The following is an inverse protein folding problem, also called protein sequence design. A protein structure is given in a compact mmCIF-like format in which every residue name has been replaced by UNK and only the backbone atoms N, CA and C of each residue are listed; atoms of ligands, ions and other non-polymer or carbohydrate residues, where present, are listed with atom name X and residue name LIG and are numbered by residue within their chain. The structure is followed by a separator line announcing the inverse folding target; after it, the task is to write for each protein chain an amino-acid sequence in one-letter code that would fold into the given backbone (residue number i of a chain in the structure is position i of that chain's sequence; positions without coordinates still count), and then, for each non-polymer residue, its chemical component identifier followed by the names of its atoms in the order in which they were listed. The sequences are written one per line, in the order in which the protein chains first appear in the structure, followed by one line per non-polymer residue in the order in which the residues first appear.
data_IF_006627221975
#
_entry.id   IF_006627221975
#
_cell.length_a   1.000
_cell.length_b   1.000
_cell.length_c   1.000
_cell.angle_alpha   90.00
_cell.angle_beta   90.00
_cell.angle_gamma   90.00
#
_symmetry.space_group_name_H-M   'P 1'
#
loop_
_entity.id
_entity.type
_entity.pdbx_description
1 polymer ?
#
# COMPACT_ATOMS: atom_id res chain seq x y z
N UNK A 1 -22.42 16.95 -19.29
CA UNK A 1 -22.15 16.04 -19.65
C UNK A 1 -20.71 15.50 -19.48
N UNK A 2 -19.66 16.60 -19.39
CA UNK A 2 -17.92 16.52 -19.13
C UNK A 2 -18.09 16.75 -17.24
N UNK A 3 -18.49 17.21 -16.82
CA UNK A 3 -18.48 17.60 -15.79
C UNK A 3 -18.19 16.49 -14.46
N UNK A 4 -19.28 15.27 -15.00
CA UNK A 4 -18.85 13.83 -14.73
C UNK A 4 -17.77 12.91 -14.81
N UNK A 5 -17.55 13.76 -16.02
CA UNK A 5 -16.27 12.21 -16.43
C UNK A 5 -14.87 13.09 -15.50
N UNK A 6 -14.49 14.46 -15.69
CA UNK A 6 -13.49 15.02 -14.73
C UNK A 6 -13.92 14.67 -13.81
N UNK A 7 -15.16 14.98 -12.22
CA UNK A 7 -15.25 14.38 -11.66
C UNK A 7 -14.92 13.02 -10.93
N UNK A 8 -15.21 11.99 -11.84
CA UNK A 8 -14.84 10.45 -11.82
C UNK A 8 -13.13 10.27 -11.94
N UNK A 9 -12.84 11.34 -13.22
CA UNK A 9 -11.20 11.01 -13.05
C UNK A 9 -9.89 11.56 -11.93
N UNK A 10 -10.99 12.71 -11.59
CA UNK A 10 -10.04 13.64 -10.06
C UNK A 10 -10.06 12.10 -9.08
N UNK A 11 -11.64 11.53 -8.42
CA UNK A 11 -11.44 10.77 -7.81
C UNK A 11 -11.04 9.48 -7.85
N UNK A 12 -10.62 9.10 -8.90
CA UNK A 12 -9.77 8.08 -9.14
C UNK A 12 -8.69 7.78 -8.95
N UNK A 13 -7.96 9.36 -9.37
CA UNK A 13 -6.36 9.93 -9.51
C UNK A 13 -6.04 10.10 -7.81
N UNK A 14 -7.22 10.86 -7.46
CA UNK A 14 -6.73 11.22 -5.81
C UNK A 14 -6.74 9.91 -4.89
N UNK A 15 -7.58 8.66 -5.40
CA UNK A 15 -7.40 7.64 -4.74
C UNK A 15 -6.52 6.70 -5.20
N UNK A 16 -5.83 6.73 -6.21
CA UNK A 16 -4.69 6.19 -6.51
C UNK A 16 -3.68 6.79 -5.70
N UNK A 17 -3.38 7.93 -5.89
CA UNK A 17 -2.54 8.72 -4.65
C UNK A 17 -2.03 7.72 -3.53
N UNK A 18 -3.42 8.58 -3.15
CA UNK A 18 -3.35 7.86 -1.64
C UNK A 18 -3.17 6.50 -1.27
N UNK A 19 -3.39 5.35 -1.95
CA UNK A 19 -3.17 4.08 -2.21
C UNK A 19 -1.53 3.78 -2.52
N UNK A 20 -0.93 4.66 -3.36
CA UNK A 20 0.79 4.73 -3.43
C UNK A 20 1.60 5.57 -2.22
N UNK A 21 0.92 6.62 -1.86
CA UNK A 21 1.82 6.79 -0.28
C UNK A 21 1.21 6.01 0.68
N UNK A 22 -0.03 5.41 0.55
CA UNK A 22 0.08 4.09 2.01
C UNK A 22 1.26 2.70 1.78
N UNK A 23 1.29 3.03 -0.05
CA UNK A 23 2.25 1.65 -0.45
C UNK A 23 3.39 1.92 0.37
N UNK A 24 3.75 2.96 -0.27
CA UNK A 24 5.32 3.43 0.35
C UNK A 24 5.45 3.57 1.68
N UNK A 25 4.59 4.00 2.34
CA UNK A 25 4.46 4.07 3.96
C UNK A 25 5.19 2.62 4.63
N UNK A 26 3.82 1.54 4.26
CA UNK A 26 4.37 0.20 4.52
C UNK A 26 5.62 -0.24 4.41
N UNK A 27 6.14 0.04 2.77
CA UNK A 27 7.79 -0.72 2.38
C UNK A 27 8.68 0.17 3.15
N UNK A 28 8.76 1.55 3.76
CA UNK A 28 9.20 2.15 4.90
C UNK A 28 9.47 1.65 5.95
N UNK A 29 8.33 1.25 6.67
CA UNK A 29 8.53 0.66 7.88
C UNK A 29 9.06 -0.85 7.71
N UNK A 30 9.21 -1.61 6.71
CA UNK A 30 9.51 -2.99 6.22
C UNK A 30 10.92 -3.02 6.45
N UNK A 31 11.29 -1.28 5.69
CA UNK A 31 12.64 -1.21 5.92
C UNK A 31 13.92 -1.12 7.09
N UNK A 32 12.88 -0.74 7.91
CA UNK A 32 13.48 -1.39 9.11
C UNK A 32 13.81 -2.38 9.61
N UNK A 33 13.44 -3.40 9.70
CA UNK A 33 13.79 -4.94 9.34
C UNK A 33 14.53 -5.39 8.03
N UNK A 34 14.71 -5.04 7.02
CA UNK A 34 15.37 -5.77 5.93
C UNK A 34 15.36 -5.57 4.39
N UNK A 35 15.60 -5.97 3.72
CA UNK A 35 15.45 -5.83 2.44
C UNK A 35 13.66 -6.57 2.18
N UNK A 36 13.03 -5.69 1.47
CA UNK A 36 11.58 -6.38 1.36
C UNK A 36 11.39 -7.01 0.06
N UNK A 37 11.39 -8.62 0.00
CA UNK A 37 11.73 -9.40 -1.60
C UNK A 37 11.02 -8.64 -2.34
N UNK A 38 11.30 -8.58 -3.74
CA UNK A 38 10.89 -7.76 -4.96
C UNK A 38 9.51 -7.82 -4.79
N UNK A 39 8.87 -9.64 -5.31
CA UNK A 39 7.31 -10.20 -5.61
C UNK A 39 6.65 -9.17 -4.11
N UNK A 40 7.09 -9.09 -2.75
CA UNK A 40 6.18 -8.34 -1.38
C UNK A 40 6.34 -7.14 -2.24
N UNK A 41 7.36 -6.27 -2.83
CA UNK A 41 7.13 -4.51 -3.44
C UNK A 41 5.91 -4.75 -3.80
N UNK A 42 6.27 -5.53 -5.13
CA UNK A 42 5.07 -5.32 -6.28
C UNK A 42 3.84 -5.28 -5.67
N UNK A 43 4.04 -6.45 -5.21
CA UNK A 43 2.16 -6.65 -4.43
C UNK A 43 1.70 -5.47 -3.50
N UNK A 44 2.56 -4.86 -2.60
CA UNK A 44 2.33 -4.35 -1.87
C UNK A 44 1.69 -2.47 -2.86
N UNK A 45 3.01 -2.15 -3.35
CA UNK A 45 2.90 -0.80 -4.84
C UNK A 45 1.64 -1.28 -5.49
N UNK A 46 1.24 -2.37 -6.02
CA UNK A 46 0.12 -2.48 -6.99
C UNK A 46 -0.79 -2.47 -6.15
N UNK A 47 -1.43 -3.16 -5.06
CA UNK A 47 -2.50 -2.61 -4.24
C UNK A 47 -3.41 -1.39 -4.21
N UNK A 48 -4.42 -1.45 -5.03
CA UNK A 48 -5.44 -0.19 -4.90
C UNK A 48 -6.68 -0.48 -3.49
N UNK A 49 -6.91 -1.57 -3.07
CA UNK A 49 -8.25 -1.46 -1.92
C UNK A 49 -7.01 -0.76 -0.50
N UNK A 50 -7.82 1.18 -0.33
CA UNK A 50 -7.15 1.21 0.98
C UNK A 50 -7.22 0.22 2.32
N UNK A 51 -8.43 -0.07 2.12
CA UNK A 51 -8.74 -1.31 3.43
C UNK A 51 -7.48 -2.28 3.37
N UNK A 52 -7.34 -2.68 2.19
CA UNK A 52 -5.80 -4.15 2.32
C UNK A 52 -4.38 -2.92 3.00
N UNK A 53 -4.56 -1.52 2.14
CA UNK A 53 -3.61 -1.28 2.83
C UNK A 53 -3.61 -0.90 4.22
N UNK A 54 -4.58 -0.46 4.72
CA UNK A 54 -4.27 -0.06 6.39
C UNK A 54 -4.16 -1.32 7.34
N UNK A 55 -4.61 -2.46 6.55
CA UNK A 55 -4.74 -3.88 7.27
C UNK A 55 -2.75 -4.42 7.41
N UNK A 56 -2.37 -4.04 5.95
CA UNK A 56 -0.89 -4.54 6.18
C UNK A 56 -0.27 -3.22 6.48
N UNK A 57 -0.81 -1.95 6.90
CA UNK A 57 0.09 -1.07 7.39
C UNK A 57 0.12 -0.95 9.11
N UNK A 58 -1.18 -1.53 9.46
CA UNK A 58 -1.16 -2.23 10.61
C UNK A 58 -0.56 -3.64 11.71
N UNK A 59 -0.45 -3.99 10.73
CA UNK A 59 0.38 -5.67 10.25
C UNK A 59 1.81 -4.98 10.78
N UNK A 60 2.17 -4.23 9.66
CA UNK A 60 3.77 -3.80 9.58
C UNK A 60 4.64 -3.39 10.84
N UNK A 61 3.73 -2.47 11.05
CA UNK A 61 4.11 -1.67 12.60
C UNK A 61 3.62 -2.86 14.00
N UNK A 62 3.19 -4.29 14.01
CA UNK A 62 3.61 -5.29 14.70
C UNK A 62 4.61 -6.40 14.51
N UNK A 63 4.79 -5.89 13.50
CA UNK A 63 6.25 -7.53 13.70
C UNK A 63 6.74 -7.27 13.73
N UNK A 64 8.01 -7.51 13.83
CA UNK A 64 9.66 -7.40 14.05
C UNK A 64 10.53 -8.00 13.03
N UNK A 65 9.92 -8.62 12.02
CA UNK A 65 11.10 -9.34 10.56
C UNK A 65 10.10 -9.23 9.30
N UNK A 66 10.69 -9.03 8.39
CA UNK A 66 10.17 -9.19 6.94
C UNK A 66 8.98 -10.27 6.67
N UNK A 67 9.93 -11.46 7.14
CA UNK A 67 8.89 -12.96 7.39
C UNK A 67 8.02 -13.05 8.10
N UNK A 68 7.90 -12.58 9.46
CA UNK A 68 6.49 -12.16 10.01
C UNK A 68 5.14 -11.70 9.60
N UNK A 69 5.96 -10.57 8.92
CA UNK A 69 5.08 -9.57 7.84
C UNK A 69 4.36 -10.85 6.63
N UNK A 70 5.21 -10.95 5.88
CA UNK A 70 5.05 -11.87 4.36
C UNK A 70 3.77 -13.09 4.71
N UNK A 71 4.28 -13.70 6.21
CA UNK A 71 3.60 -14.77 6.37
C UNK A 71 2.01 -14.53 6.75
N UNK A 72 1.83 -13.43 7.24
CA UNK A 72 0.45 -12.67 7.52
C UNK A 72 -0.35 -11.73 6.57
N UNK A 73 0.58 -10.77 5.71
CA UNK A 73 -0.16 -10.30 4.85
C UNK A 73 -1.36 -11.11 3.48
#
# INVERSE_FOLDING_TARGET
MTDDYDSLLYDKAHSYGIAAGKAECILETLSDYGEVPLRIREQILNQRSNAQLNRWFSLARQVHSIDAFTNRM
#
